data_IF_662608304440
#
_entry.id   IF_662608304440
#
_cell.length_a   1.000
_cell.length_b   1.000
_cell.length_c   1.000
_cell.angle_alpha   90.00
_cell.angle_beta   90.00
_cell.angle_gamma   90.00
#
_symmetry.space_group_name_H-M   'P 1'
#
loop_
_entity.id
_entity.type
_entity.pdbx_description
1 polymer ?
#
# COMPACT_ATOMS: atom_id res chain seq x y z
N UNK A 1 -62.88 40.18 43.28
CA UNK A 1 -63.51 39.02 44.19
C UNK A 1 -61.70 38.11 44.04
N UNK A 2 -61.09 37.96 45.08
CA UNK A 2 -60.08 36.89 45.56
C UNK A 2 -58.68 37.29 44.20
N UNK A 3 -57.36 36.67 44.90
CA UNK A 3 -56.63 36.87 46.41
C UNK A 3 -55.34 36.05 46.00
N UNK A 4 -54.42 37.04 47.33
CA UNK A 4 -52.96 36.59 47.72
C UNK A 4 -51.57 35.71 46.84
N UNK A 5 -50.75 35.87 46.38
CA UNK A 5 -49.71 35.13 46.77
C UNK A 5 -49.18 33.78 45.69
N UNK A 6 -48.01 33.64 45.09
CA UNK A 6 -46.86 33.44 44.98
C UNK A 6 -45.95 33.57 44.68
N UNK A 7 -44.92 34.51 45.33
CA UNK A 7 -43.48 34.59 45.14
C UNK A 7 -43.05 32.90 45.22
N UNK A 8 -42.70 32.54 44.70
CA UNK A 8 -41.20 31.16 45.02
C UNK A 8 -40.35 31.25 43.45
N UNK A 9 -39.05 31.70 43.62
CA UNK A 9 -37.93 31.26 42.37
C UNK A 9 -37.87 29.70 42.54
N UNK A 10 -37.21 29.09 41.19
CA UNK A 10 -36.49 28.36 40.75
C UNK A 10 -35.76 28.38 39.56
N UNK A 11 -34.61 28.45 39.30
CA UNK A 11 -33.58 28.53 38.67
C UNK A 11 -33.65 27.28 37.88
N UNK A 12 -33.38 27.59 36.72
CA UNK A 12 -33.47 26.90 35.67
C UNK A 12 -32.48 27.07 34.41
N UNK A 13 -31.68 26.09 34.15
CA UNK A 13 -30.48 26.46 33.42
C UNK A 13 -30.47 26.43 31.76
N UNK A 14 -29.72 27.33 31.52
CA UNK A 14 -29.49 27.78 29.87
C UNK A 14 -29.33 26.29 29.49
N UNK A 15 -29.95 26.42 28.21
CA UNK A 15 -29.18 25.14 27.57
C UNK A 15 -28.66 26.24 26.45
N UNK A 16 -27.01 25.91 26.00
CA UNK A 16 -26.70 25.98 25.28
C UNK A 16 -26.37 24.98 24.77
N UNK A 17 -26.84 25.16 23.33
CA UNK A 17 -27.02 23.86 22.49
C UNK A 17 -25.36 23.80 21.71
N UNK A 18 -24.71 23.35 22.70
CA UNK A 18 -23.03 23.04 22.11
C UNK A 18 -23.05 22.36 20.86
N UNK A 19 -23.24 22.54 20.00
CA UNK A 19 -22.57 21.86 18.44
C UNK A 19 -21.56 21.08 18.59
N UNK A 20 -21.69 19.99 19.05
CA UNK A 20 -20.31 18.93 19.21
C UNK A 20 -20.02 18.95 17.71
N UNK A 21 -19.58 20.06 17.27
CA UNK A 21 -18.65 19.36 16.03
C UNK A 21 -17.88 18.27 16.24
N UNK A 22 -18.62 17.18 15.52
CA UNK A 22 -18.57 15.94 14.78
C UNK A 22 -17.62 16.31 13.55
N UNK A 23 -16.24 16.76 13.91
CA UNK A 23 -15.57 16.17 12.90
C UNK A 23 -15.64 15.05 12.29
N UNK A 24 -16.29 14.68 11.38
CA UNK A 24 -16.35 13.29 10.36
C UNK A 24 -14.60 13.59 9.91
N UNK A 25 -14.18 12.26 10.22
CA UNK A 25 -12.74 12.45 9.86
C UNK A 25 -12.84 11.89 8.30
N UNK A 26 -11.94 12.97 7.73
CA UNK A 26 -11.62 13.07 5.81
C UNK A 26 -11.38 11.75 5.60
N UNK A 27 -11.80 10.81 5.75
CA UNK A 27 -11.49 9.31 5.16
C UNK A 27 -11.50 9.70 3.36
N UNK A 28 -10.18 9.88 2.87
CA UNK A 28 -9.80 10.39 1.81
C UNK A 28 -10.16 8.93 1.03
N UNK A 29 -11.17 9.08 0.50
CA UNK A 29 -12.03 8.00 -0.61
C UNK A 29 -10.72 6.89 -1.18
N UNK A 30 -10.57 6.04 0.06
CA UNK A 30 -9.50 4.46 -0.90
C UNK A 30 -10.10 4.76 -2.69
N UNK A 31 -8.77 4.81 -3.39
CA UNK A 31 -8.29 4.95 -4.35
C UNK A 31 -9.40 3.50 -4.76
N UNK A 32 -10.34 3.59 -5.52
CA UNK A 32 -11.22 2.16 -6.03
C UNK A 32 -9.96 1.59 -7.28
N UNK A 33 -9.88 0.12 -6.58
CA UNK A 33 -8.96 -0.92 -7.06
C UNK A 33 -10.10 -1.92 -7.40
N UNK A 34 -9.63 -2.71 -8.78
CA UNK A 34 -10.35 -3.50 -9.36
C UNK A 34 -10.33 -5.00 -8.43
N UNK A 35 -9.48 -5.13 -7.60
CA UNK A 35 -9.36 -6.19 -6.71
C UNK A 35 -9.28 -5.68 -5.04
N UNK A 36 -10.84 -5.42 -4.81
CA UNK A 36 -10.85 -5.13 -3.51
C UNK A 36 -11.48 -6.36 -1.86
N UNK A 37 -10.48 -6.12 -0.68
CA UNK A 37 -11.22 -7.26 -0.02
C UNK A 37 -11.11 -5.92 1.87
N UNK A 38 -12.25 -6.83 2.39
CA UNK A 38 -12.32 -6.43 3.51
C UNK A 38 -10.62 -6.66 4.37
N UNK A 39 -9.78 -5.73 5.51
CA UNK A 39 -8.71 -5.81 5.95
C UNK A 39 -8.54 -7.77 6.67
N UNK A 40 -9.49 -7.86 6.77
CA UNK A 40 -9.75 -9.57 7.77
C UNK A 40 -9.23 -10.25 6.51
N UNK A 41 -10.18 -10.43 5.38
CA UNK A 41 -9.86 -11.33 4.34
C UNK A 41 -8.12 -10.67 3.59
N UNK A 42 -7.90 -9.94 3.54
CA UNK A 42 -6.93 -9.36 3.25
C UNK A 42 -4.93 -10.16 4.44
N UNK A 43 -5.32 -10.09 5.51
CA UNK A 43 -5.12 -11.29 6.38
C UNK A 43 -5.04 -12.33 6.27
N UNK A 44 -5.74 -13.17 5.84
CA UNK A 44 -6.39 -14.30 5.55
C UNK A 44 -5.69 -15.05 4.23
N UNK A 45 -5.65 -14.04 3.37
CA UNK A 45 -5.42 -14.30 1.93
C UNK A 45 -4.07 -14.52 1.50
N UNK A 46 -3.18 -13.60 2.40
CA UNK A 46 -1.67 -12.92 2.30
C UNK A 46 -0.87 -14.11 3.35
N UNK A 47 -1.15 -14.03 4.78
CA UNK A 47 -0.55 -14.38 5.65
C UNK A 47 0.05 -12.87 6.32
N UNK A 48 0.25 -12.85 7.67
CA UNK A 48 1.06 -11.87 8.32
C UNK A 48 1.90 -10.99 7.47
N UNK A 49 2.93 -11.58 6.84
CA UNK A 49 3.93 -11.27 6.11
C UNK A 49 3.89 -10.31 5.12
N UNK A 50 2.94 -11.00 4.12
CA UNK A 50 3.09 -10.43 2.86
C UNK A 50 1.82 -9.23 3.21
N UNK A 51 0.69 -9.07 4.52
CA UNK A 51 -0.39 -8.36 4.67
C UNK A 51 0.52 -7.24 5.36
N UNK A 52 1.55 -7.05 6.07
CA UNK A 52 2.72 -5.94 6.46
C UNK A 52 3.13 -5.28 4.83
N UNK A 53 3.67 -6.11 3.89
CA UNK A 53 4.22 -5.49 2.88
C UNK A 53 3.24 -4.59 2.37
N UNK A 54 2.32 -5.81 1.83
CA UNK A 54 1.34 -5.26 0.54
C UNK A 54 0.36 -4.18 0.95
N UNK A 55 -0.52 -4.19 2.32
CA UNK A 55 -1.18 -3.51 2.79
C UNK A 55 -0.77 -2.38 3.83
N UNK A 56 0.41 -2.56 4.61
CA UNK A 56 0.85 -1.73 5.29
C UNK A 56 2.05 -0.95 4.59
N UNK A 57 2.55 -0.84 3.93
CA UNK A 57 3.72 -0.24 3.16
C UNK A 57 5.09 -0.77 4.04
N UNK A 58 5.27 -1.92 4.62
CA UNK A 58 5.87 -2.77 5.40
C UNK A 58 7.29 -3.18 3.80
N UNK A 59 8.52 -2.83 4.44
CA UNK A 59 9.57 -3.64 3.96
C UNK A 59 10.27 -4.69 4.29
N UNK A 60 10.34 -5.96 3.85
CA UNK A 60 11.23 -7.42 4.34
C UNK A 60 12.72 -6.59 4.16
N UNK A 61 13.44 -7.74 5.38
CA UNK A 61 14.54 -7.57 5.54
C UNK A 61 15.67 -7.45 4.23
N UNK A 62 16.73 -6.79 3.57
CA UNK A 62 17.75 -7.40 2.98
C UNK A 62 17.69 -9.26 2.64
N UNK A 63 17.96 -9.45 1.71
CA UNK A 63 18.62 -10.77 1.94
C UNK A 63 17.61 -12.01 2.06
N UNK A 64 16.40 -11.82 2.53
CA UNK A 64 15.69 -12.55 2.80
C UNK A 64 14.53 -13.63 1.78
N UNK A 65 14.31 -12.98 0.52
CA UNK A 65 13.74 -13.32 -0.43
C UNK A 65 14.06 -14.63 -1.32
N UNK A 66 13.54 -15.60 -1.23
CA UNK A 66 14.33 -16.33 -2.50
C UNK A 66 14.01 -16.02 -3.60
N UNK A 67 13.10 -15.17 -3.71
CA UNK A 67 12.91 -14.54 -5.01
C UNK A 67 14.29 -13.74 -5.82
N UNK A 68 15.54 -13.09 -4.99
CA UNK A 68 16.31 -12.29 -5.23
C UNK A 68 17.45 -13.07 -6.12
N UNK A 69 17.54 -14.60 -5.81
CA UNK A 69 17.98 -15.20 -6.61
C UNK A 69 17.43 -16.27 -7.68
N UNK A 70 16.00 -15.62 -8.00
CA UNK A 70 15.21 -16.40 -8.95
C UNK A 70 16.42 -15.79 -10.53
N UNK A 71 16.01 -16.26 -11.47
CA UNK A 71 16.48 -16.41 -12.52
C UNK A 71 16.27 -16.97 -13.72
N UNK A 72 15.60 -18.17 -13.33
CA UNK A 72 14.59 -18.49 -14.24
C UNK A 72 13.74 -17.99 -15.21
N UNK A 73 13.35 -18.34 -16.74
CA UNK A 73 12.82 -17.73 -17.22
C UNK A 73 11.10 -17.53 -16.99
N UNK A 74 10.26 -16.30 -16.64
CA UNK A 74 8.94 -16.61 -16.43
C UNK A 74 8.35 -14.85 -16.15
N UNK A 75 7.70 -14.66 -15.31
CA UNK A 75 6.92 -13.59 -14.94
C UNK A 75 6.94 -13.28 -13.01
N UNK A 76 7.49 -12.18 -12.24
CA UNK A 76 6.84 -11.89 -11.29
C UNK A 76 5.63 -10.74 -11.60
N UNK A 77 4.66 -11.61 -10.71
CA UNK A 77 3.42 -11.62 -10.14
C UNK A 77 3.01 -10.97 -8.81
N UNK A 78 1.79 -10.37 -8.39
CA UNK A 78 1.55 -9.46 -7.85
C UNK A 78 1.20 -10.79 -6.69
N UNK A 79 1.78 -10.43 -5.65
CA UNK A 79 1.33 -11.62 -4.48
C UNK A 79 0.31 -11.94 -4.13
N UNK A 80 -0.70 -10.78 -3.83
CA UNK A 80 -1.68 -10.48 -3.48
C UNK A 80 -3.31 -10.38 -4.45
N UNK A 81 -2.88 -9.93 -5.79
CA UNK A 81 -3.85 -10.30 -7.08
C UNK A 81 -3.45 -11.35 -8.24
N UNK A 82 -2.08 -11.53 -8.37
CA UNK A 82 -1.75 -12.15 -9.24
C UNK A 82 -1.50 -11.63 -10.24
N UNK A 83 -1.76 -10.48 -10.46
CA UNK A 83 -1.32 -9.59 -11.83
C UNK A 83 -0.02 -9.57 -12.16
N UNK A 84 0.33 -9.60 -13.27
CA UNK A 84 1.81 -9.75 -13.84
C UNK A 84 2.44 -8.18 -13.83
N UNK A 85 3.74 -8.51 -13.01
CA UNK A 85 4.24 -7.38 -12.74
C UNK A 85 5.28 -6.51 -13.30
N UNK A 86 6.10 -7.67 -13.27
CA UNK A 86 7.72 -7.78 -14.40
C UNK A 86 7.83 -8.60 -14.84
N UNK A 87 8.56 -9.09 -15.93
CA UNK A 87 9.80 -9.81 -17.22
C UNK A 87 10.76 -10.21 -15.80
N UNK A 88 11.53 -11.49 -16.04
CA UNK A 88 12.46 -11.95 -15.78
C UNK A 88 13.44 -11.55 -16.70
N UNK A 89 12.97 -11.02 -18.04
CA UNK A 89 13.70 -9.96 -18.83
C UNK A 89 14.89 -8.86 -18.50
N UNK A 90 13.31 -8.16 -17.49
CA UNK A 90 13.95 -6.80 -17.23
C UNK A 90 14.50 -7.84 -15.76
N UNK A 91 14.80 -8.26 -15.17
CA UNK A 91 15.29 -8.90 -13.90
C UNK A 91 17.07 -8.09 -13.91
N UNK A 92 17.22 -7.85 -12.99
CA UNK A 92 19.17 -7.50 -13.03
C UNK A 92 19.58 -8.05 -11.38
N UNK A 93 21.10 -7.82 -11.11
CA UNK A 93 21.11 -7.59 -9.96
C UNK A 93 22.21 -6.57 -9.63
N UNK A 94 21.17 -5.98 -8.53
CA UNK A 94 21.50 -4.87 -8.00
C UNK A 94 23.08 -4.74 -6.95
N UNK A 95 22.68 -5.61 -5.86
CA UNK A 95 23.29 -5.93 -5.34
C UNK A 95 22.65 -5.19 -3.65
N UNK A 96 21.40 -4.93 -3.57
CA UNK A 96 20.88 -4.11 -2.77
C UNK A 96 20.24 -4.60 -1.72
N UNK A 97 19.82 -6.12 -2.45
CA UNK A 97 19.31 -7.20 -1.38
C UNK A 97 17.67 -7.71 -1.47
N UNK A 98 17.15 -6.77 -2.05
CA UNK A 98 16.04 -7.10 -3.05
C UNK A 98 15.82 -7.25 -4.47
N UNK A 99 14.48 -7.83 -4.81
CA UNK A 99 14.32 -8.20 -6.64
C UNK A 99 14.33 -6.50 -6.85
N UNK A 100 15.37 -6.37 -8.59
CA UNK A 100 15.18 -5.14 -9.01
C UNK A 100 15.40 -5.60 -10.32
N UNK A 101 14.41 -4.69 -11.01
CA UNK A 101 14.29 -4.87 -12.31
C UNK A 101 14.38 -3.45 -13.01
N UNK A 102 14.67 -3.23 -14.27
CA UNK A 102 14.74 -2.34 -14.85
C UNK A 102 13.76 -1.63 -15.55
N UNK A 103 12.52 -1.99 -15.29
CA UNK A 103 11.16 -2.03 -16.48
C UNK A 103 9.95 -2.79 -15.57
N UNK A 104 8.78 -2.21 -15.38
CA UNK A 104 7.58 -2.50 -15.27
C UNK A 104 7.01 -3.61 -16.82
N UNK A 105 5.77 -4.60 -16.93
CA UNK A 105 5.10 -4.99 -17.56
C UNK A 105 4.10 -3.34 -17.49
N UNK A 106 3.67 -3.52 -18.82
CA UNK A 106 3.06 -2.57 -19.36
C UNK A 106 1.12 -3.04 -18.53
N UNK A 107 1.22 -1.24 -18.08
CA UNK A 107 -0.18 -0.98 -17.13
C UNK A 107 -0.36 -1.85 -15.67
N UNK A 108 0.94 -2.97 -15.15
CA UNK A 108 1.03 -3.12 -14.14
C UNK A 108 0.59 -2.69 -12.81
N UNK A 109 1.87 -1.77 -12.92
CA UNK A 109 1.93 -0.34 -11.74
C UNK A 109 1.64 0.66 -11.64
N UNK A 110 1.39 1.49 -10.20
CA UNK A 110 1.22 2.60 -10.13
C UNK A 110 2.31 3.32 -9.48
N UNK A 111 2.58 4.34 -9.36
CA UNK A 111 3.17 5.70 -8.85
C UNK A 111 2.83 6.24 -7.86
N UNK A 112 4.01 6.80 -6.86
CA UNK A 112 3.30 7.82 -5.59
C UNK A 112 3.72 8.07 -4.96
N UNK A 113 4.36 9.55 -4.75
CA UNK A 113 5.28 10.09 -3.59
C UNK A 113 5.14 9.68 -2.45
N UNK A 114 6.02 9.10 -1.84
CA UNK A 114 6.37 8.64 -0.48
C UNK A 114 7.74 9.72 0.05
N UNK A 115 7.14 10.13 1.37
CA UNK A 115 8.07 11.55 2.53
C UNK A 115 8.53 10.66 3.28
N UNK A 116 7.72 9.21 3.91
CA UNK A 116 8.20 8.44 4.97
C UNK A 116 9.71 8.72 5.65
N UNK A 117 9.81 8.93 7.01
CA UNK A 117 11.30 8.64 7.21
C UNK A 117 11.95 9.52 6.77
N UNK A 118 11.34 11.07 6.25
CA UNK A 118 12.03 11.74 6.00
C UNK A 118 13.03 12.18 4.62
N UNK A 119 12.91 10.76 3.81
CA UNK A 119 13.42 10.77 2.16
C UNK A 119 11.73 10.68 1.40
N UNK A 120 12.80 11.67 0.25
CA UNK A 120 11.71 11.64 -0.74
C UNK A 120 12.15 10.24 -1.29
N UNK A 121 10.89 9.09 -1.90
CA UNK A 121 11.04 8.29 -2.35
C UNK A 121 10.36 7.93 -3.21
N UNK A 122 10.18 7.24 -4.74
CA UNK A 122 8.43 6.73 -5.36
C UNK A 122 8.20 5.40 -5.37
N UNK A 123 6.94 5.56 -4.20
CA UNK A 123 6.71 4.33 -4.17
C UNK A 123 5.73 3.71 -4.99
N UNK A 124 6.15 2.47 -5.12
CA UNK A 124 5.35 1.79 -6.62
C UNK A 124 4.70 0.55 -5.79
N UNK A 125 3.40 0.82 -6.34
CA UNK A 125 2.17 -0.34 -6.08
C UNK A 125 1.92 -0.77 -7.22
N UNK A 126 0.64 -1.88 -6.95
CA UNK A 126 0.27 -2.78 -7.84
C UNK A 126 -1.16 -2.32 -8.44
N UNK A 127 -1.31 -1.55 -10.22
CA UNK A 127 -2.36 -0.97 -10.46
C UNK A 127 -3.59 -1.19 -9.94
N UNK A 128 -3.61 -3.06 -10.41
CA UNK A 128 -5.05 -3.62 -10.00
C UNK A 128 -5.69 -3.57 -8.63
N UNK A 129 -4.60 -3.87 -7.44
CA UNK A 129 -5.50 -4.40 -5.89
C UNK A 129 -4.25 -2.97 -5.12
N UNK A 130 -4.02 -2.25 -5.74
CA UNK A 130 -3.13 -1.31 -4.56
C UNK A 130 -2.35 -1.66 -3.80
N UNK A 131 -1.81 -2.78 -3.90
CA UNK A 131 -0.92 -3.69 -3.01
C UNK A 131 0.89 -2.91 -3.39
N UNK A 132 1.29 -2.63 -2.16
CA UNK A 132 2.18 -2.32 -1.84
C UNK A 132 3.46 -2.86 -2.38
N UNK A 133 4.57 -2.18 -3.27
CA UNK A 133 5.28 -3.65 -4.09
C UNK A 133 6.53 -2.90 -3.32
N UNK A 134 6.72 -2.26 -3.79
CA UNK A 134 8.41 -1.38 -2.96
C UNK A 134 8.49 0.00 -3.60
N UNK A 135 9.77 0.50 -4.62
CA UNK A 135 10.10 1.81 -4.62
C UNK A 135 10.88 1.48 -5.79
N UNK A 136 11.16 2.64 -6.59
CA UNK A 136 11.73 3.41 -8.21
C UNK A 136 12.71 4.15 -7.71
N UNK A 137 14.08 3.98 -8.44
CA UNK A 137 15.13 4.90 -8.09
C UNK A 137 15.78 5.13 -9.62
N UNK A 138 16.62 6.03 -10.20
CA UNK A 138 16.97 6.58 -11.32
C UNK A 138 18.88 5.86 -11.31
N UNK A 139 18.93 4.95 -10.13
CA UNK A 139 20.59 4.64 -10.27
C UNK A 139 20.40 3.13 -10.91
N UNK A 140 19.13 2.84 -11.86
CA UNK A 140 19.59 1.62 -12.59
C UNK A 140 20.56 1.23 -13.77
N UNK A 141 20.36 0.43 -14.85
CA UNK A 141 20.85 0.03 -16.09
C UNK A 141 20.53 0.79 -17.21
N UNK A 142 21.23 0.86 -17.94
CA UNK A 142 19.95 0.75 -19.43
C UNK A 142 19.46 -0.38 -19.81
N UNK A 143 18.35 0.03 -20.41
CA UNK A 143 18.26 1.35 -21.38
C UNK A 143 17.50 2.50 -20.58
N UNK A 144 16.91 1.94 -19.39
CA UNK A 144 15.84 3.17 -19.07
C UNK A 144 16.69 4.03 -17.44
N UNK A 145 17.78 3.25 -16.99
CA UNK A 145 18.22 4.16 -15.79
C UNK A 145 17.67 3.96 -14.59
N UNK A 146 16.11 3.40 -14.69
CA UNK A 146 15.54 2.99 -13.46
C UNK A 146 15.69 1.48 -12.58
N UNK A 147 15.90 1.46 -11.27
CA UNK A 147 15.90 0.47 -10.94
C UNK A 147 14.76 0.27 -9.81
N UNK A 148 13.45 -0.63 -10.53
CA UNK A 148 12.48 -1.46 -9.45
C UNK A 148 12.73 -2.24 -8.52
N UNK A 149 12.64 -1.35 -7.25
CA UNK A 149 13.46 -2.04 -6.28
C UNK A 149 12.39 -3.01 -5.47
N UNK A 150 11.93 -4.60 -5.44
CA UNK A 150 10.68 -4.93 -5.13
C UNK A 150 10.55 -5.22 -4.23
N UNK A 151 9.95 -5.56 -2.95
CA UNK A 151 9.93 -6.36 -1.77
C UNK A 151 9.60 -8.10 -2.28
N UNK A 152 10.49 -8.94 -2.03
CA UNK A 152 9.99 -10.17 -2.38
C UNK A 152 8.57 -10.64 -2.01
N UNK A 153 8.55 -10.34 -0.71
CA UNK A 153 7.31 -10.93 -0.10
C UNK A 153 5.80 -10.57 -1.15
N UNK A 154 6.24 -9.03 -1.59
CA UNK A 154 4.95 -8.70 -2.42
C UNK A 154 4.68 -9.21 -3.92
N UNK A 155 6.10 -10.30 -4.06
CA UNK A 155 5.98 -10.69 -5.36
C UNK A 155 5.61 -12.56 -5.33
N UNK A 156 5.58 -12.98 -6.34
CA UNK A 156 4.73 -14.35 -6.42
C UNK A 156 6.02 -14.61 -8.08
N UNK A 157 6.61 -15.89 -8.50
CA UNK A 157 7.25 -16.12 -9.69
C UNK A 157 6.21 -17.26 -10.20
N UNK A 158 5.98 -17.02 -11.84
CA UNK A 158 5.55 -17.71 -12.29
C UNK A 158 6.34 -18.25 -13.37
N UNK A 159 7.06 -19.83 -13.69
CA UNK A 159 7.95 -19.60 -14.73
C UNK A 159 7.38 -20.10 -15.95
N UNK A 160 8.07 -19.66 -16.84
CA UNK A 160 7.96 -19.64 -18.39
C UNK A 160 7.70 -21.46 -18.35
N UNK A 161 6.59 -22.01 -19.14
CA UNK A 161 6.35 -23.65 -19.26
C UNK A 161 7.68 -23.75 -20.88
N UNK A 162 8.43 -24.44 -21.13
CA UNK A 162 9.08 -24.83 -21.89
C UNK A 162 8.21 -25.67 -22.85
#
# INVERSE_FOLDING_TARGET
MVTRRSVLMNSGAGLAAVVLGWRIPNARAAKAFEVTHTDAEWKKLLGAKRYVVLRQSGTEQPYSSPLLKEHRKGTFTCAGCSLDAFSSETKFDSGTGWPSFWQPLTNAIVTDDDKSLGMDRTAVSCRRCGGHLGHVFDDGPKPTGLRYCMNGLALSFRSATA
#
